data_IF_762888805813
#
_entry.id   IF_762888805813
#
_cell.length_a   1.000
_cell.length_b   1.000
_cell.length_c   1.000
_cell.angle_alpha   90.00
_cell.angle_beta   90.00
_cell.angle_gamma   90.00
#
_symmetry.space_group_name_H-M   'P 1'
#
loop_
_entity.id
_entity.type
_entity.pdbx_description
1 polymer ?
#
# COMPACT_ATOMS: atom_id res chain seq x y z
N UNK A 1 -43.83 -38.96 -23.88
CA UNK A 1 -43.59 -39.85 -25.15
C UNK A 1 -44.82 -40.74 -25.45
N UNK A 2 -45.02 -40.45 -26.45
CA UNK A 2 -46.81 -41.01 -27.13
C UNK A 2 -46.02 -42.35 -27.65
N UNK A 3 -47.26 -43.27 -27.08
CA UNK A 3 -47.53 -45.21 -27.49
C UNK A 3 -47.66 -44.72 -28.38
N UNK A 4 -46.72 -45.12 -30.13
CA UNK A 4 -47.47 -45.42 -31.21
C UNK A 4 -47.85 -47.03 -31.26
N UNK A 5 -49.02 -46.54 -32.25
CA UNK A 5 -49.77 -47.87 -31.95
C UNK A 5 -49.38 -48.95 -32.74
N UNK A 6 -49.62 -50.10 -32.77
CA UNK A 6 -48.55 -50.97 -33.76
C UNK A 6 -49.56 -50.75 -34.70
N UNK A 7 -50.39 -50.72 -35.81
CA UNK A 7 -50.89 -49.99 -36.79
C UNK A 7 -49.83 -48.51 -37.32
N UNK A 8 -49.44 -47.67 -36.57
CA UNK A 8 -48.59 -46.45 -37.44
C UNK A 8 -47.44 -47.14 -37.24
N UNK A 9 -46.58 -48.16 -36.83
CA UNK A 9 -45.56 -49.45 -36.91
C UNK A 9 -45.27 -50.00 -38.42
N UNK A 10 -46.73 -50.46 -38.31
CA UNK A 10 -47.09 -51.20 -39.85
C UNK A 10 -47.03 -50.10 -41.24
N UNK A 11 -47.77 -49.34 -40.76
CA UNK A 11 -47.19 -47.90 -41.68
C UNK A 11 -46.21 -47.40 -41.77
N UNK A 12 -45.37 -46.64 -40.84
CA UNK A 12 -43.83 -46.37 -40.95
C UNK A 12 -43.08 -47.44 -41.58
N UNK A 13 -43.63 -49.21 -41.57
CA UNK A 13 -42.52 -50.07 -42.45
C UNK A 13 -42.97 -49.95 -43.35
N UNK A 14 -44.15 -49.74 -44.07
CA UNK A 14 -44.92 -50.01 -45.55
C UNK A 14 -44.23 -48.66 -46.43
N UNK A 15 -44.28 -47.60 -45.65
CA UNK A 15 -43.50 -46.35 -46.36
C UNK A 15 -41.85 -46.45 -46.44
N UNK A 16 -41.22 -46.90 -45.48
CA UNK A 16 -39.65 -47.77 -45.56
C UNK A 16 -39.61 -48.95 -47.03
N UNK A 17 -40.65 -49.79 -47.23
CA UNK A 17 -40.49 -50.84 -47.62
C UNK A 17 -40.74 -49.93 -49.29
N UNK A 18 -41.26 -49.36 -49.42
CA UNK A 18 -41.81 -48.63 -50.49
C UNK A 18 -40.36 -47.23 -50.95
N UNK A 19 -39.59 -46.30 -50.00
CA UNK A 19 -38.72 -45.98 -50.42
C UNK A 19 -37.53 -46.69 -50.77
N UNK A 20 -37.52 -48.24 -50.04
CA UNK A 20 -36.34 -49.01 -50.33
C UNK A 20 -36.23 -49.94 -51.88
N UNK A 21 -37.65 -49.93 -52.17
CA UNK A 21 -37.79 -50.71 -53.44
C UNK A 21 -37.66 -49.83 -54.89
N UNK A 22 -37.97 -48.40 -54.62
CA UNK A 22 -37.77 -47.49 -55.40
C UNK A 22 -36.16 -46.92 -55.64
N UNK A 23 -35.52 -46.80 -54.32
CA UNK A 23 -33.99 -46.88 -54.13
C UNK A 23 -33.32 -47.87 -55.05
N UNK A 24 -33.49 -49.35 -54.69
CA UNK A 24 -33.22 -50.33 -55.69
C UNK A 24 -33.11 -50.19 -56.76
N UNK A 25 -34.77 -49.97 -57.43
CA UNK A 25 -34.94 -50.02 -58.78
C UNK A 25 -33.68 -48.63 -59.18
N UNK A 26 -33.95 -47.63 -58.62
CA UNK A 26 -33.44 -46.10 -59.18
C UNK A 26 -31.77 -46.71 -59.05
N UNK A 27 -31.13 -47.72 -57.96
CA UNK A 27 -29.61 -48.27 -58.73
C UNK A 27 -29.54 -49.16 -59.54
N UNK A 28 -30.53 -50.42 -59.85
CA UNK A 28 -30.32 -50.83 -61.07
C UNK A 28 -30.60 -50.21 -62.72
N UNK A 29 -31.60 -49.32 -62.62
CA UNK A 29 -31.54 -47.90 -63.77
C UNK A 29 -30.13 -47.35 -63.70
N UNK A 30 -29.81 -47.25 -63.13
CA UNK A 30 -28.48 -45.66 -63.13
C UNK A 30 -27.56 -45.99 -61.85
N UNK A 31 -27.28 -46.95 -61.64
CA UNK A 31 -26.43 -46.92 -60.83
C UNK A 31 -25.99 -46.76 -59.47
N UNK A 32 -25.01 -46.30 -58.70
CA UNK A 32 -24.93 -46.20 -57.05
C UNK A 32 -25.66 -44.66 -56.89
N UNK A 33 -25.08 -44.02 -57.69
CA UNK A 33 -25.20 -42.43 -58.26
C UNK A 33 -27.33 -42.07 -57.96
N UNK A 34 -27.46 -42.84 -58.78
CA UNK A 34 -29.14 -42.63 -58.78
C UNK A 34 -30.06 -43.06 -57.47
N UNK A 35 -28.93 -44.24 -56.67
CA UNK A 35 -29.41 -44.84 -55.53
C UNK A 35 -29.15 -44.05 -54.68
N UNK A 36 -28.51 -43.23 -54.62
CA UNK A 36 -27.97 -41.91 -53.79
C UNK A 36 -29.24 -40.94 -53.41
N UNK A 37 -29.33 -40.87 -54.79
CA UNK A 37 -30.04 -38.79 -55.28
C UNK A 37 -31.77 -39.91 -54.60
N UNK A 38 -32.15 -41.27 -54.36
CA UNK A 38 -33.28 -41.48 -54.47
C UNK A 38 -33.34 -41.61 -52.79
N UNK A 39 -32.24 -42.25 -52.18
CA UNK A 39 -32.26 -41.77 -51.00
C UNK A 39 -32.26 -40.82 -49.84
N UNK A 40 -31.30 -40.13 -50.78
CA UNK A 40 -31.53 -38.32 -50.34
C UNK A 40 -32.77 -37.93 -50.77
N UNK A 41 -33.55 -38.43 -51.25
CA UNK A 41 -35.40 -38.10 -51.38
C UNK A 41 -35.68 -37.91 -50.52
N UNK A 42 -36.07 -39.33 -50.20
CA UNK A 42 -36.44 -40.23 -49.16
C UNK A 42 -36.06 -39.66 -47.86
N UNK A 43 -34.82 -40.07 -47.66
CA UNK A 43 -34.82 -40.01 -46.11
C UNK A 43 -33.57 -38.46 -46.16
N UNK A 44 -33.85 -36.92 -46.50
CA UNK A 44 -33.42 -35.77 -46.95
C UNK A 44 -33.18 -35.19 -44.93
N UNK A 45 -34.21 -35.08 -44.19
CA UNK A 45 -33.60 -34.63 -43.06
C UNK A 45 -32.39 -35.87 -42.12
N UNK A 46 -32.50 -36.88 -42.10
CA UNK A 46 -31.90 -37.64 -41.52
C UNK A 46 -30.77 -37.79 -42.28
N UNK A 47 -30.43 -37.90 -43.62
CA UNK A 47 -29.57 -37.52 -43.97
C UNK A 47 -28.23 -36.34 -43.97
N UNK A 48 -28.72 -35.29 -43.73
CA UNK A 48 -28.33 -33.65 -43.83
C UNK A 48 -27.95 -33.59 -41.76
N UNK A 49 -28.64 -34.70 -40.93
CA UNK A 49 -28.35 -34.90 -39.60
C UNK A 49 -27.03 -35.80 -39.65
N UNK A 50 -27.02 -36.64 -40.38
CA UNK A 50 -25.99 -37.52 -40.16
C UNK A 50 -24.68 -36.70 -41.06
N UNK A 51 -24.98 -36.43 -42.20
CA UNK A 51 -23.74 -35.43 -42.72
C UNK A 51 -23.37 -34.12 -41.57
N UNK A 52 -24.11 -33.34 -40.92
CA UNK A 52 -23.77 -32.49 -39.50
C UNK A 52 -22.85 -33.17 -38.73
N UNK A 53 -23.66 -34.36 -38.10
CA UNK A 53 -22.98 -35.50 -37.07
C UNK A 53 -21.30 -35.65 -37.97
N UNK A 54 -21.42 -36.13 -39.13
CA UNK A 54 -20.10 -36.77 -39.60
C UNK A 54 -19.44 -35.54 -39.59
N UNK A 55 -19.59 -34.18 -39.87
CA UNK A 55 -18.70 -33.03 -40.21
C UNK A 55 -18.15 -32.18 -38.76
N UNK A 56 -19.58 -31.71 -38.07
CA UNK A 56 -18.65 -31.11 -37.14
C UNK A 56 -18.48 -31.55 -35.45
N UNK A 57 -18.79 -33.68 -35.76
CA UNK A 57 -18.19 -34.31 -34.79
C UNK A 57 -16.56 -34.06 -34.64
N UNK A 58 -15.95 -34.57 -35.84
CA UNK A 58 -13.89 -34.05 -35.84
C UNK A 58 -13.89 -33.01 -35.24
N UNK A 59 -14.63 -32.08 -36.54
CA UNK A 59 -14.27 -30.59 -35.92
C UNK A 59 -13.98 -30.18 -34.25
N UNK A 60 -15.30 -30.65 -34.09
CA UNK A 60 -15.69 -30.09 -32.49
C UNK A 60 -14.61 -30.65 -31.36
N UNK A 61 -14.45 -31.90 -31.70
CA UNK A 61 -13.13 -32.82 -31.20
C UNK A 61 -11.87 -32.35 -31.24
N UNK A 62 -11.34 -31.60 -32.53
CA UNK A 62 -10.34 -31.20 -32.92
C UNK A 62 -9.97 -29.69 -32.06
N UNK A 63 -11.56 -28.95 -31.77
CA UNK A 63 -11.81 -27.44 -31.27
C UNK A 63 -11.41 -27.78 -29.97
N UNK A 64 -12.46 -28.77 -29.31
CA UNK A 64 -12.56 -28.83 -27.81
C UNK A 64 -11.08 -30.04 -27.14
N UNK A 65 -10.06 -30.20 -28.09
CA UNK A 65 -8.85 -31.18 -27.42
C UNK A 65 -8.01 -30.01 -26.69
N UNK A 66 -7.99 -28.81 -27.62
CA UNK A 66 -6.87 -27.82 -27.00
C UNK A 66 -7.72 -27.58 -25.95
N UNK A 67 -8.35 -26.84 -25.93
CA UNK A 67 -9.43 -26.80 -24.72
C UNK A 67 -9.11 -27.71 -23.40
N UNK A 68 -9.03 -29.03 -23.66
CA UNK A 68 -9.94 -29.88 -22.36
C UNK A 68 -7.89 -30.50 -22.27
N UNK A 69 -7.03 -29.93 -23.28
CA UNK A 69 -5.55 -30.45 -22.66
C UNK A 69 -4.72 -29.63 -22.41
N UNK A 70 -4.63 -28.81 -22.80
CA UNK A 70 -4.24 -27.09 -22.50
C UNK A 70 -4.69 -26.47 -21.36
N UNK A 71 -5.93 -26.96 -21.13
CA UNK A 71 -6.83 -26.17 -19.83
C UNK A 71 -7.02 -24.42 -20.45
N UNK A 72 -8.02 -24.27 -20.92
CA UNK A 72 -8.68 -22.90 -20.58
C UNK A 72 -8.13 -22.82 -18.47
N UNK A 73 -7.53 -22.71 -18.22
CA UNK A 73 -7.50 -21.82 -16.63
C UNK A 73 -9.06 -20.84 -16.77
N UNK A 74 -9.87 -21.88 -15.67
CA UNK A 74 -10.84 -20.82 -15.62
C UNK A 74 -11.07 -19.40 -15.83
N UNK A 75 -11.18 -19.23 -16.79
CA UNK A 75 -12.02 -17.49 -17.51
C UNK A 75 -13.28 -17.05 -16.97
N UNK A 76 -13.97 -18.16 -16.24
CA UNK A 76 -15.21 -18.09 -16.18
C UNK A 76 -15.43 -18.28 -14.14
N UNK A 77 -15.26 -16.55 -14.13
CA UNK A 77 -15.70 -16.18 -12.57
C UNK A 77 -14.78 -16.27 -11.16
N UNK A 78 -13.90 -17.59 -11.43
CA UNK A 78 -12.65 -18.06 -10.11
C UNK A 78 -11.72 -16.86 -10.13
N UNK A 79 -10.74 -16.79 -10.82
CA UNK A 79 -9.91 -16.27 -10.61
C UNK A 79 -10.49 -14.70 -10.61
N UNK A 80 -10.66 -13.76 -11.46
CA UNK A 80 -11.63 -12.44 -11.29
C UNK A 80 -12.40 -12.32 -10.00
N UNK A 81 -13.34 -13.40 -9.61
CA UNK A 81 -13.66 -13.07 -7.99
C UNK A 81 -12.84 -12.80 -7.15
N UNK A 82 -11.94 -14.02 -7.20
CA UNK A 82 -10.61 -14.17 -5.86
C UNK A 82 -9.68 -12.82 -6.12
N UNK A 83 -9.47 -12.15 -7.31
CA UNK A 83 -8.47 -10.47 -7.35
C UNK A 83 -9.46 -9.71 -6.94
N UNK A 84 -10.71 -9.84 -7.64
CA UNK A 84 -11.26 -8.50 -6.83
C UNK A 84 -11.81 -8.93 -5.10
N UNK A 85 -11.85 -9.71 -4.52
CA UNK A 85 -11.66 -9.83 -3.09
C UNK A 85 -11.14 -9.51 -2.96
N UNK A 86 -9.63 -9.89 -2.91
CA UNK A 86 -8.43 -10.03 -2.46
C UNK A 86 -7.84 -7.76 -2.76
N UNK A 87 -8.28 -7.67 -3.67
CA UNK A 87 -8.14 -6.23 -4.59
C UNK A 87 -9.09 -5.56 -3.06
N UNK A 88 -10.42 -5.63 -2.81
CA UNK A 88 -11.18 -5.27 -2.12
C UNK A 88 -10.45 -5.54 -0.31
N UNK A 89 -9.54 -6.65 -0.17
CA UNK A 89 -9.37 -6.83 1.58
C UNK A 89 -7.88 -5.49 1.50
N UNK A 90 -7.32 -5.43 0.39
CA UNK A 90 -6.05 -4.64 0.16
C UNK A 90 -6.58 -2.97 0.20
N UNK A 91 -7.73 -2.66 -0.65
CA UNK A 91 -8.53 -1.57 0.07
C UNK A 91 -8.47 -1.35 1.35
N UNK A 92 -9.35 -1.96 2.03
CA UNK A 92 -9.91 -2.23 3.88
C UNK A 92 -8.64 -1.74 4.25
N UNK A 93 -7.33 -2.05 3.87
CA UNK A 93 -6.09 -2.15 4.67
C UNK A 93 -5.45 -0.76 4.44
N UNK A 94 -5.91 0.19 3.06
CA UNK A 94 -5.26 1.38 2.80
C UNK A 94 -6.25 2.37 3.49
N UNK A 95 -8.17 2.27 3.82
CA UNK A 95 -9.04 2.86 4.14
C UNK A 95 -8.28 3.19 5.47
N UNK A 96 -7.49 1.76 6.19
CA UNK A 96 -7.18 2.72 6.95
C UNK A 96 -5.90 2.97 7.78
N UNK A 97 -5.16 3.60 6.76
CA UNK A 97 -3.64 4.29 6.83
C UNK A 97 -3.63 5.13 7.55
N UNK A 98 -4.49 6.51 8.17
CA UNK A 98 -4.41 7.09 8.72
C UNK A 98 -4.01 6.75 10.35
N UNK A 99 -4.91 5.69 10.70
CA UNK A 99 -5.08 4.85 12.02
C UNK A 99 -2.92 4.02 12.07
N UNK A 100 -2.97 3.63 11.13
CA UNK A 100 -1.07 3.04 10.91
C UNK A 100 -0.52 4.48 11.87
N UNK A 101 -0.93 5.49 10.75
CA UNK A 101 0.22 6.54 11.04
C UNK A 101 0.15 6.59 12.38
N UNK A 102 -0.88 6.80 13.32
CA UNK A 102 -1.04 7.43 14.40
C UNK A 102 -0.79 6.71 15.55
N UNK A 103 -0.81 4.98 14.99
CA UNK A 103 -0.28 4.04 16.06
C UNK A 103 1.37 3.80 15.86
N UNK A 104 1.59 4.17 15.21
CA UNK A 104 3.11 4.28 14.67
C UNK A 104 3.85 5.71 15.17
N UNK A 105 2.89 6.79 15.52
CA UNK A 105 3.79 7.92 16.18
C UNK A 105 3.83 7.79 17.45
N UNK A 106 2.82 6.81 18.47
CA UNK A 106 2.22 6.70 19.31
C UNK A 106 3.61 5.42 19.70
N UNK A 107 3.82 4.33 19.15
CA UNK A 107 4.94 3.81 19.08
C UNK A 107 6.33 4.17 19.24
N UNK A 108 6.38 5.23 18.29
CA UNK A 108 8.14 6.41 18.19
C UNK A 108 7.57 6.82 19.70
N UNK A 109 6.69 7.60 20.14
CA UNK A 109 7.02 8.22 21.55
C UNK A 109 6.89 7.05 22.61
N UNK A 110 6.68 6.27 22.82
CA UNK A 110 6.89 4.97 23.49
C UNK A 110 7.92 4.58 23.83
N UNK A 111 8.45 3.94 22.60
CA UNK A 111 9.10 3.38 22.79
C UNK A 111 10.77 4.19 23.15
N UNK A 112 10.66 5.73 22.99
CA UNK A 112 11.68 6.88 23.05
C UNK A 112 11.61 7.06 24.68
N UNK A 113 10.21 7.35 24.70
CA UNK A 113 9.82 7.78 26.18
C UNK A 113 10.37 6.55 27.32
N UNK A 114 9.27 5.50 27.04
CA UNK A 114 10.22 3.98 28.03
C UNK A 114 11.44 3.39 27.96
N UNK A 115 11.67 3.81 26.55
CA UNK A 115 13.29 3.82 26.34
C UNK A 115 14.43 3.99 27.40
N UNK A 116 13.87 5.32 27.97
CA UNK A 116 14.45 6.38 28.36
C UNK A 116 15.12 6.01 30.48
N UNK A 117 13.64 5.11 30.28
CA UNK A 117 13.60 5.04 31.65
C UNK A 117 13.51 3.44 32.17
N UNK A 118 14.23 3.26 31.00
CA UNK A 118 14.90 1.14 31.74
C UNK A 118 16.10 1.10 31.13
N UNK A 119 17.36 1.76 31.49
CA UNK A 119 18.62 0.83 31.66
C UNK A 119 19.04 0.52 32.71
N UNK A 120 18.60 -0.56 33.26
CA UNK A 120 19.05 -1.64 34.01
C UNK A 120 20.14 -2.37 33.83
N UNK A 121 21.49 -1.86 33.72
CA UNK A 121 22.32 -3.31 33.74
C UNK A 121 23.02 -2.94 35.36
N UNK A 122 23.08 -3.71 35.57
CA UNK A 122 22.73 -4.51 37.12
C UNK A 122 24.86 -3.80 37.35
N UNK A 123 25.37 -3.07 37.37
CA UNK A 123 26.75 -3.13 37.96
C UNK A 123 26.70 -1.64 38.91
N UNK A 124 26.82 -2.01 40.16
CA UNK A 124 27.42 -0.74 40.63
C UNK A 124 27.95 0.26 40.43
N UNK A 125 27.17 1.62 39.98
CA UNK A 125 27.69 3.01 40.88
C UNK A 125 26.66 4.13 40.73
N UNK A 126 26.45 4.47 41.67
CA UNK A 126 25.34 5.85 42.30
C UNK A 126 25.19 6.64 41.24
N UNK A 127 23.94 6.72 40.61
CA UNK A 127 23.65 8.23 40.30
C UNK A 127 23.69 8.92 39.62
N UNK A 128 23.26 9.88 38.86
CA UNK A 128 21.71 10.28 38.38
C UNK A 128 20.35 9.60 37.57
N UNK A 129 19.50 8.96 38.14
CA UNK A 129 18.50 9.02 36.76
C UNK A 129 17.92 10.06 36.47
N UNK A 130 18.91 10.37 35.25
CA UNK A 130 18.22 11.42 34.50
C UNK A 130 17.06 11.21 33.73
N UNK A 131 16.31 11.32 34.25
CA UNK A 131 14.77 11.71 33.77
C UNK A 131 14.85 12.98 32.68
N UNK A 132 14.95 12.38 31.62
CA UNK A 132 15.31 13.16 30.14
C UNK A 132 14.01 13.95 29.61
N UNK A 133 13.58 14.97 29.58
CA UNK A 133 12.10 15.51 29.08
C UNK A 133 12.27 16.00 27.93
N UNK A 134 11.58 15.30 26.92
CA UNK A 134 11.74 15.51 25.61
C UNK A 134 10.26 16.33 25.52
N UNK A 135 11.30 17.21 24.11
CA UNK A 135 9.91 18.03 23.62
C UNK A 135 10.21 17.49 21.82
N UNK A 136 8.43 16.68 21.97
CA UNK A 136 8.45 16.50 20.44
C UNK A 136 7.95 17.15 19.50
N UNK A 137 8.40 17.11 18.65
CA UNK A 137 8.59 18.20 17.25
C UNK A 137 7.48 17.40 16.20
N UNK A 138 6.55 17.44 15.75
CA UNK A 138 5.69 16.46 14.65
C UNK A 138 6.29 17.14 13.65
N UNK A 139 6.79 17.58 12.47
CA UNK A 139 6.86 17.88 10.96
C UNK A 139 6.83 17.41 10.08
N UNK A 140 6.06 17.70 9.02
CA UNK A 140 5.82 17.62 7.60
C UNK A 140 3.88 16.82 7.93
N UNK A 141 3.30 16.62 6.81
CA UNK A 141 1.94 15.85 6.67
C UNK A 141 1.64 14.10 6.05
N UNK A 142 1.08 13.68 6.68
CA UNK A 142 0.83 12.16 5.95
C UNK A 142 0.95 12.34 4.63
N UNK A 143 1.70 11.50 4.16
CA UNK A 143 1.54 11.56 2.49
C UNK A 143 0.16 11.05 1.88
N UNK A 144 -0.41 11.69 1.27
CA UNK A 144 -2.09 11.61 0.59
C UNK A 144 -1.76 10.13 0.29
N UNK A 145 -2.86 9.73 0.46
CA UNK A 145 -3.25 8.19 -0.06
C UNK A 145 -2.92 7.37 -1.64
N UNK A 146 -3.67 8.76 -2.74
CA UNK A 146 -2.95 7.85 -3.76
C UNK A 146 -1.51 7.70 -4.02
N UNK A 147 -0.59 8.79 -3.68
CA UNK A 147 0.77 8.44 -3.35
C UNK A 147 1.17 6.98 -2.67
N UNK A 148 0.51 7.41 -1.48
CA UNK A 148 0.46 5.94 -0.60
C UNK A 148 0.29 4.32 -0.94
N UNK A 149 -1.09 4.10 -2.22
CA UNK A 149 -1.22 3.51 -2.76
C UNK A 149 -0.02 3.52 -3.85
N UNK A 150 0.23 4.29 -4.44
CA UNK A 150 0.73 4.19 -5.55
C UNK A 150 2.43 3.44 -5.35
N UNK A 151 3.33 3.90 -4.91
CA UNK A 151 4.46 3.61 -4.06
C UNK A 151 4.10 2.54 -3.06
N UNK A 152 3.19 1.92 -2.56
CA UNK A 152 3.26 0.79 -2.20
C UNK A 152 3.00 -0.61 -3.00
N UNK A 153 2.30 0.26 -4.23
CA UNK A 153 2.11 -0.89 -5.25
C UNK A 153 2.95 -1.11 -5.86
N UNK A 154 3.93 0.05 -6.32
CA UNK A 154 5.40 0.00 -7.07
C UNK A 154 6.54 -1.03 -5.60
N UNK A 155 6.66 -0.72 -4.96
CA UNK A 155 7.55 -1.65 -4.09
C UNK A 155 6.94 -3.07 -4.19
N UNK A 156 5.34 -3.88 -4.01
CA UNK A 156 5.39 -5.15 -4.29
C UNK A 156 5.06 -5.45 -5.31
N UNK A 157 5.36 -4.40 -6.44
CA UNK A 157 5.74 -4.78 -7.65
C UNK A 157 3.94 -5.45 -8.45
N UNK A 158 2.99 -5.00 -7.75
CA UNK A 158 1.62 -4.57 -7.95
C UNK A 158 1.05 -6.13 -8.03
N UNK A 159 2.00 -6.76 -7.09
CA UNK A 159 1.62 -8.04 -6.38
C UNK A 159 0.49 -8.13 -5.93
N UNK A 160 -1.06 -8.68 -5.47
CA UNK A 160 -2.23 -8.30 -4.67
C UNK A 160 -1.60 -9.65 -3.06
N UNK A 161 -0.46 -10.78 -3.88
CA UNK A 161 -0.38 -11.71 -2.61
C UNK A 161 0.69 -11.41 -1.78
N UNK A 162 1.17 -10.27 -2.56
CA UNK A 162 2.37 -10.13 -1.19
C UNK A 162 1.58 -7.98 -0.58
N UNK A 163 0.95 -8.33 -0.93
CA UNK A 163 -0.47 -6.76 -0.26
C UNK A 163 -1.39 -7.08 0.53
N UNK A 164 -0.91 -7.27 2.07
CA UNK A 164 -0.91 -7.52 3.25
C UNK A 164 -0.88 -6.44 4.37
N UNK A 165 -2.05 -6.23 4.90
CA UNK A 165 -2.19 -5.90 6.50
C UNK A 165 -0.46 -5.56 6.82
N UNK A 166 0.76 -5.91 7.56
CA UNK A 166 1.61 -6.36 7.59
C UNK A 166 2.55 -5.38 6.54
N UNK A 167 2.80 -5.47 5.30
CA UNK A 167 3.20 -4.73 4.40
C UNK A 167 3.09 -3.45 4.09
N UNK A 168 1.64 -3.06 4.27
CA UNK A 168 1.20 -1.56 4.32
C UNK A 168 1.60 -0.95 6.20
N UNK A 169 1.72 -1.74 7.10
CA UNK A 169 2.32 -1.04 8.29
C UNK A 169 3.47 -0.96 8.00
N UNK A 170 4.59 -1.77 7.67
CA UNK A 170 6.18 -1.92 7.43
C UNK A 170 6.49 -0.86 6.84
N UNK A 171 5.42 -0.27 5.68
CA UNK A 171 5.19 0.52 4.62
C UNK A 171 5.23 2.18 5.53
N UNK A 172 4.81 1.75 6.08
CA UNK A 172 4.19 2.98 6.87
C UNK A 172 5.01 3.32 7.64
N UNK A 173 6.15 2.95 8.16
CA UNK A 173 7.13 2.42 9.39
C UNK A 173 8.44 3.34 8.60
N UNK A 174 8.36 2.55 7.09
CA UNK A 174 9.17 3.53 6.30
C UNK A 174 9.23 4.96 5.86
N UNK A 175 7.73 5.59 5.80
CA UNK A 175 7.37 6.81 5.23
C UNK A 175 7.46 7.71 6.75
N UNK A 176 7.06 6.87 7.59
CA UNK A 176 7.71 8.16 9.16
C UNK A 176 9.10 7.61 10.03
N UNK A 177 9.88 8.75 9.76
CA UNK A 177 11.16 8.76 10.62
C UNK A 177 11.37 9.40 11.61
N UNK A 178 12.33 9.39 12.78
CA UNK A 178 12.08 10.21 13.59
C UNK A 178 13.62 10.34 13.73
N UNK A 179 14.57 11.11 14.34
CA UNK A 179 15.61 11.67 15.10
C UNK A 179 15.31 12.26 16.77
N UNK A 180 16.02 12.31 17.33
CA UNK A 180 16.83 12.21 18.99
C UNK A 180 17.98 13.07 19.17
N UNK A 181 17.62 14.65 19.32
CA UNK A 181 18.42 15.17 19.60
C UNK A 181 18.88 16.16 20.98
N UNK A 182 19.97 16.39 21.59
CA UNK A 182 20.47 17.03 22.78
C UNK A 182 19.52 18.41 22.16
N UNK A 183 18.97 19.19 23.37
CA UNK A 183 18.21 20.37 23.38
C UNK A 183 19.84 21.45 23.34
N UNK A 184 20.38 22.03 22.39
CA UNK A 184 21.57 22.99 22.77
C UNK A 184 21.68 24.14 23.96
N UNK A 185 21.82 23.77 25.16
CA UNK A 185 22.30 24.72 26.04
C UNK A 185 22.23 25.99 25.61
N UNK A 186 21.38 27.06 25.65
CA UNK A 186 21.42 28.57 25.22
C UNK A 186 22.94 28.59 26.52
N UNK A 187 23.62 29.07 25.77
CA UNK A 187 24.88 30.30 25.82
C UNK A 187 24.57 31.29 25.96
N UNK A 188 24.22 31.89 27.36
CA UNK A 188 24.27 33.23 27.34
C UNK A 188 25.50 34.17 27.11
N UNK A 189 25.29 34.71 25.51
CA UNK A 189 26.15 35.50 25.15
C UNK A 189 26.31 36.78 26.12
N UNK A 190 27.41 36.53 27.29
CA UNK A 190 27.84 37.92 28.33
C UNK A 190 27.69 38.75 27.76
N UNK A 191 27.47 40.10 26.71
CA UNK A 191 28.11 40.76 26.38
C UNK A 191 29.01 41.55 27.15
N UNK A 192 29.92 41.42 27.44
CA UNK A 192 31.16 42.18 27.28
C UNK A 192 31.32 43.30 27.08
N UNK A 193 31.59 44.37 28.37
CA UNK A 193 31.56 45.89 28.02
C UNK A 193 32.72 45.98 26.79
N UNK A 194 32.26 46.69 25.55
CA UNK A 194 33.39 47.05 25.17
C UNK A 194 33.54 48.40 25.63
N UNK A 195 34.47 48.88 26.28
CA UNK A 195 35.30 49.81 26.38
C UNK A 195 35.20 50.92 25.48
N UNK A 196 34.31 52.37 25.79
CA UNK A 196 34.67 53.66 25.02
C UNK A 196 35.94 54.25 24.98
N UNK A 197 36.25 54.87 23.70
CA UNK A 197 37.36 55.71 23.52
C UNK A 197 36.87 57.70 22.89
N UNK A 198 36.53 58.10 23.86
CA UNK A 198 37.48 59.43 23.72
C UNK A 198 36.65 60.02 22.08
N UNK A 199 36.13 61.35 22.14
CA UNK A 199 36.59 63.03 22.27
C UNK A 199 35.83 63.93 23.22
N UNK A 200 35.68 64.56 23.94
CA UNK A 200 36.33 65.73 24.47
C UNK A 200 35.12 67.09 24.13
N UNK A 201 34.99 67.64 25.39
CA UNK A 201 34.56 68.97 25.64
C UNK A 201 33.60 69.08 26.57
N UNK A 202 33.39 70.37 27.67
CA UNK A 202 34.68 71.06 28.45
C UNK A 202 34.10 71.72 29.82
N UNK A 203 35.11 71.37 30.49
CA UNK A 203 34.79 72.94 32.33
C UNK A 203 33.02 72.33 32.92
N UNK A 204 34.10 72.00 34.45
CA UNK A 204 34.28 73.01 35.06
C UNK A 204 34.93 72.09 36.74
N UNK A 205 36.30 72.98 37.42
CA UNK A 205 36.52 73.14 38.95
C UNK A 205 35.70 71.87 39.74
N UNK A 206 35.94 71.47 40.89
CA UNK A 206 37.09 72.27 41.84
C UNK A 206 37.58 70.83 42.67
N UNK A 207 38.65 71.03 43.52
CA UNK A 207 38.88 70.66 44.79
C UNK A 207 38.31 70.18 45.43
N UNK A 208 38.82 69.03 46.37
CA UNK A 208 39.84 68.74 47.19
C UNK A 208 39.67 67.17 47.77
N UNK A 209 41.31 66.53 48.18
CA UNK A 209 41.82 65.89 49.52
C UNK A 209 41.34 64.73 50.02
N UNK A 210 42.13 64.05 50.46
CA UNK A 210 41.97 62.82 51.23
C UNK A 210 40.92 62.73 52.83
N UNK A 211 40.58 61.69 53.06
CA UNK A 211 41.58 60.83 54.16
C UNK A 211 40.85 59.27 54.04
N UNK A 212 40.98 58.08 54.60
CA UNK A 212 40.02 56.79 54.98
C UNK A 212 40.30 56.86 56.51
N UNK A 213 40.09 55.55 57.65
CA UNK A 213 39.13 54.80 57.72
C UNK A 213 38.38 54.60 58.74
N UNK A 214 37.56 53.84 58.81
CA UNK A 214 37.27 52.72 59.62
C UNK A 214 35.74 53.27 60.98
N UNK A 215 34.99 52.16 61.74
CA UNK A 215 34.53 51.39 61.45
C UNK A 215 32.74 51.53 62.06
N UNK A 216 32.02 50.19 61.64
CA UNK A 216 31.06 49.71 63.05
C UNK A 216 29.76 49.40 62.64
N UNK A 217 29.34 47.94 63.43
CA UNK A 217 28.20 46.96 63.32
C UNK A 217 26.78 47.23 62.48
N UNK A 218 27.03 45.93 62.12
CA UNK A 218 25.50 45.49 62.93
C UNK A 218 25.50 44.14 62.65
N UNK A 219 25.08 42.89 63.20
CA UNK A 219 24.52 41.67 62.83
C UNK A 219 23.31 41.76 62.15
N UNK A 220 22.99 40.77 61.28
CA UNK A 220 22.09 39.90 61.35
C UNK A 220 22.67 38.49 60.51
N UNK A 221 22.43 37.73 61.02
CA UNK A 221 22.37 35.83 60.35
C UNK A 221 21.03 36.09 59.67
N UNK A 222 20.99 35.22 58.58
CA UNK A 222 20.01 34.36 57.66
C UNK A 222 21.01 33.42 57.25
N UNK A 223 20.42 32.14 57.98
CA UNK A 223 20.71 30.81 57.31
C UNK A 223 20.85 30.79 56.05
N UNK A 224 22.14 30.11 55.57
CA UNK A 224 22.82 29.57 54.22
C UNK A 224 21.97 28.42 54.26
N UNK A 225 20.50 28.09 53.74
CA UNK A 225 20.38 26.94 53.06
C UNK A 225 20.92 27.24 51.35
N UNK A 226 21.84 26.07 51.53
CA UNK A 226 21.94 25.39 49.90
C UNK A 226 21.46 25.47 49.46
N UNK A 227 20.52 25.70 48.48
CA UNK A 227 19.46 25.20 47.52
C UNK A 227 20.73 24.33 46.84
N UNK A 228 20.32 23.03 46.79
CA UNK A 228 20.74 21.64 45.47
C UNK A 228 20.73 21.96 44.68
N UNK A 229 20.49 23.40 44.21
CA UNK A 229 20.07 22.99 42.47
C UNK A 229 20.33 21.85 41.83
N UNK A 230 19.30 21.47 41.96
CA UNK A 230 19.37 19.92 41.33
C UNK A 230 19.84 20.65 39.86
N UNK A 231 20.52 19.47 38.77
CA UNK A 231 20.96 20.01 37.35
C UNK A 231 20.08 19.88 36.22
N UNK A 232 19.32 21.18 35.86
CA UNK A 232 18.35 21.15 35.44
C UNK A 232 18.29 19.96 34.23
N UNK A 233 17.04 18.55 33.96
CA UNK A 233 17.08 17.92 33.42
C UNK A 233 17.65 18.03 31.58
N UNK A 234 18.54 17.50 31.61
CA UNK A 234 18.93 17.78 29.79
C UNK A 234 18.19 17.65 29.28
N UNK A 235 17.23 18.18 28.13
CA UNK A 235 16.03 18.09 27.57
C UNK A 235 16.70 17.86 25.96
N UNK A 236 15.79 16.38 25.59
CA UNK A 236 15.48 16.15 24.22
C UNK A 236 15.06 16.38 23.73
N UNK A 237 14.96 16.82 22.58
CA UNK A 237 14.00 17.08 21.37
C UNK A 237 14.21 15.82 20.48
N UNK A 238 12.71 15.28 20.41
CA UNK A 238 12.06 14.17 19.36
C UNK A 238 11.60 14.60 18.22
N UNK A 239 12.25 14.78 17.33
CA UNK A 239 11.63 15.17 15.43
C UNK A 239 11.31 14.01 15.37
N UNK A 240 9.82 13.79 15.13
CA UNK A 240 9.21 12.63 13.91
C UNK A 240 8.90 13.67 12.85
N UNK A 241 9.02 12.91 11.98
CA UNK A 241 8.82 13.12 10.44
C UNK A 241 8.14 12.58 9.39
N UNK A 242 7.10 13.05 8.97
CA UNK A 242 6.57 12.58 7.86
C UNK A 242 7.29 12.55 6.10
N UNK A 243 7.93 11.88 5.15
CA UNK A 243 8.74 12.21 3.86
C UNK A 243 7.20 12.23 3.32
N UNK A 244 7.50 13.24 2.27
CA UNK A 244 7.17 13.46 1.17
C UNK A 244 7.15 12.14 0.27
N UNK A 245 6.22 11.97 -1.35
CA UNK A 245 6.53 11.39 -1.85
C UNK A 245 8.27 11.49 -2.69
N UNK A 246 8.68 12.47 -2.85
CA UNK A 246 9.34 12.66 -3.52
C UNK A 246 10.57 12.41 -2.71
N UNK A 247 10.77 12.80 -1.34
CA UNK A 247 11.64 12.70 0.11
C UNK A 247 11.63 11.00 0.13
N UNK A 248 10.67 10.59 0.01
CA UNK A 248 10.62 8.63 -0.07
C UNK A 248 11.41 7.85 -1.42
N UNK A 249 10.53 8.69 -2.27
CA UNK A 249 11.66 8.17 -3.93
C UNK A 249 12.91 8.51 -3.85
N UNK A 250 13.61 9.53 -2.84
CA UNK A 250 14.81 10.15 -3.08
C UNK A 250 15.85 8.85 -2.09
N UNK A 251 14.80 8.75 -0.56
CA UNK A 251 15.45 8.13 0.20
C UNK A 251 15.95 6.71 0.20
N UNK A 252 14.60 6.00 -0.82
CA UNK A 252 14.70 4.67 -0.64
C UNK A 252 15.29 4.41 -2.29
N UNK A 253 16.04 5.71 -2.47
CA UNK A 253 16.78 5.38 -4.45
C UNK A 253 15.67 3.99 -5.70
N UNK A 254 14.41 5.23 -5.20
CA UNK A 254 13.57 4.73 -6.89
C UNK A 254 13.90 5.13 -8.33
N UNK A 255 14.20 4.02 -8.93
CA UNK A 255 14.55 4.00 -10.52
C UNK A 255 13.47 5.36 -11.19
N UNK A 256 13.83 5.81 -12.25
CA UNK A 256 13.36 6.93 -12.80
C UNK A 256 12.21 6.25 -13.34
N UNK A 257 12.39 4.94 -13.79
CA UNK A 257 11.04 4.02 -14.06
C UNK A 257 9.80 4.01 -13.03
N UNK A 258 10.76 3.54 -11.95
CA UNK A 258 9.39 3.03 -10.74
C UNK A 258 8.79 4.62 -10.16
N UNK A 259 9.23 6.05 -10.12
CA UNK A 259 9.10 7.23 -10.38
C UNK A 259 7.89 7.55 -11.22
N UNK A 260 7.81 7.46 -12.90
CA UNK A 260 7.27 7.19 -13.48
C UNK A 260 5.91 6.35 -13.32
N UNK A 261 6.13 5.01 -12.74
CA UNK A 261 5.08 4.31 -12.82
C UNK A 261 4.42 4.85 -11.48
N UNK A 262 4.85 5.14 -10.39
CA UNK A 262 4.03 5.66 -9.40
C UNK A 262 2.91 7.11 -9.61
N UNK A 263 4.05 7.73 -10.59
CA UNK A 263 3.12 9.10 -11.07
C UNK A 263 2.19 8.69 -11.61
N UNK A 264 2.14 8.03 -12.86
CA UNK A 264 1.01 7.77 -13.77
C UNK A 264 -0.46 6.70 -12.98
N UNK A 265 0.02 5.95 -11.75
CA UNK A 265 -1.08 5.62 -10.80
C UNK A 265 -1.69 6.75 -10.29
N UNK A 266 -0.87 7.16 -9.68
CA UNK A 266 -1.81 8.66 -9.20
C UNK A 266 -2.56 9.17 -9.84
N UNK A 267 -1.99 9.62 -11.33
CA UNK A 267 -2.93 10.17 -11.93
C UNK A 267 -4.42 9.38 -12.33
N UNK A 268 -3.99 8.28 -12.54
CA UNK A 268 -5.19 7.32 -12.68
C UNK A 268 -6.07 7.50 -11.59
N UNK A 269 -5.61 6.87 -10.35
CA UNK A 269 -6.59 7.35 -9.21
C UNK A 269 -7.33 8.82 -9.12
N UNK A 270 -6.77 9.82 -9.48
CA UNK A 270 -7.45 11.05 -9.77
C UNK A 270 -8.42 10.78 -10.69
N UNK A 271 -8.22 10.53 -11.50
CA UNK A 271 -9.34 10.39 -12.50
C UNK A 271 -10.38 9.93 -12.74
N UNK A 272 -10.82 8.49 -11.87
CA UNK A 272 -11.53 7.46 -11.55
C UNK A 272 -11.97 8.58 -10.05
N UNK A 273 -11.36 8.74 -9.15
CA UNK A 273 -12.41 9.56 -8.04
C UNK A 273 -12.75 10.70 -8.44
N UNK A 274 -12.06 11.44 -9.72
CA UNK A 274 -13.14 12.58 -10.35
C UNK A 274 -13.91 12.06 -11.20
N UNK A 275 -14.04 10.89 -12.21
CA UNK A 275 -15.09 10.41 -12.71
C UNK A 275 -16.64 10.02 -12.01
N UNK A 276 -16.32 9.56 -10.73
CA UNK A 276 -17.03 8.84 -9.86
C UNK A 276 -17.85 10.16 -9.01
N UNK A 277 -17.73 11.53 -8.94
CA UNK A 277 -18.40 12.19 -8.21
C UNK A 277 -19.30 13.17 -9.18
#
# INVERSE_FOLDING_TARGET
>A
MANKSGMDRLADLAHHAKALKDIIKAALSGGWHAAALQAVKHYWPQILAAALVLLFLPLLIFLCLPAMLFGFGSSGGGATASMSLQATTVKGYYDRYAEYCTDRIDEIQKTVLDGSSGGGDDTVHEAPDQEYTYEIVLTGTPMEEDWFIALHSVTTGNDLNAMSEQSVREFVEKSIVYTVEDKPAETETTGTAATAATTTATAFHDDTVNDPPMPESSTTSESSTTSTTQPPAATKILTIRYLSPDEFMDYYRYSDADRNWAQLMVQTLQQESSSAG
#
